data_IF_535742131928
#
_entry.id   IF_535742131928
#
_cell.length_a   1.000
_cell.length_b   1.000
_cell.length_c   1.000
_cell.angle_alpha   90.00
_cell.angle_beta   90.00
_cell.angle_gamma   90.00
#
_symmetry.space_group_name_H-M   'P 1'
#
loop_
_entity.id
_entity.type
_entity.pdbx_description
1 polymer ?
#
# COMPACT_ATOMS: atom_id res chain seq x y z
N UNK A 1 30.52 -7.54 -21.67
CA UNK A 1 29.77 -8.52 -20.94
C UNK A 1 29.96 -8.69 -19.94
N UNK A 2 29.10 -7.54 -19.12
CA UNK A 2 29.73 -7.39 -17.72
C UNK A 2 28.08 -7.59 -16.59
N UNK A 3 28.01 -8.44 -15.77
CA UNK A 3 26.82 -8.44 -15.21
C UNK A 3 26.30 -7.54 -14.25
N UNK A 4 25.05 -6.74 -14.42
CA UNK A 4 24.90 -5.76 -13.91
C UNK A 4 24.27 -5.89 -12.58
N UNK A 5 25.62 -5.84 -11.57
CA UNK A 5 24.89 -6.56 -10.33
C UNK A 5 24.18 -5.25 -9.65
N UNK A 6 22.75 -5.86 -9.84
CA UNK A 6 22.32 -4.61 -8.91
C UNK A 6 22.27 -5.05 -7.74
N UNK A 7 22.84 -3.80 -7.16
CA UNK A 7 23.40 -3.99 -5.45
C UNK A 7 22.42 -3.16 -4.45
N UNK A 8 21.23 -4.33 -4.46
CA UNK A 8 19.97 -3.97 -3.80
C UNK A 8 20.45 -3.65 -2.49
N UNK A 9 21.04 -2.19 -1.86
CA UNK A 9 21.52 -1.08 -1.14
C UNK A 9 20.00 -1.53 0.33
N UNK A 10 20.77 -2.30 0.91
CA UNK A 10 20.06 -2.26 2.38
C UNK A 10 20.20 -1.15 2.89
N UNK A 11 19.22 -0.24 2.83
CA UNK A 11 18.75 0.84 3.48
C UNK A 11 17.99 0.13 5.01
N UNK A 12 18.82 0.00 6.19
CA UNK A 12 18.48 -0.45 7.33
C UNK A 12 18.31 1.54 7.83
N UNK A 13 17.16 1.97 8.33
CA UNK A 13 16.74 3.05 8.81
C UNK A 13 14.99 3.39 9.14
N UNK A 14 14.49 2.31 9.65
CA UNK A 14 12.91 2.77 10.21
C UNK A 14 12.33 1.40 10.16
N UNK A 15 11.92 0.90 10.81
CA UNK A 15 11.30 -0.38 11.19
C UNK A 15 9.82 -0.23 10.58
N UNK A 16 10.04 -0.11 9.07
CA UNK A 16 8.64 0.12 8.42
C UNK A 16 7.50 -1.24 9.04
N UNK A 17 6.66 -0.19 9.75
CA UNK A 17 5.48 -1.30 10.42
C UNK A 17 4.20 -1.89 9.40
N UNK A 18 4.81 -2.92 8.92
CA UNK A 18 3.97 -4.05 8.35
C UNK A 18 2.90 -4.41 8.92
N UNK A 19 1.60 -4.36 8.32
CA UNK A 19 0.56 -4.94 8.43
C UNK A 19 -0.33 -6.03 7.52
N UNK A 20 -0.50 -6.76 8.44
CA UNK A 20 -1.19 -7.66 7.37
C UNK A 20 -3.31 -6.99 7.00
N UNK A 21 -3.23 -7.68 5.93
CA UNK A 21 -4.54 -6.89 5.29
C UNK A 21 -5.25 -7.85 5.04
N UNK A 22 -7.24 -8.31 4.79
CA UNK A 22 -7.48 -9.53 4.26
C UNK A 22 -8.40 -8.51 2.82
N UNK A 23 -8.59 -8.69 2.16
CA UNK A 23 -8.80 -8.40 0.90
C UNK A 23 -10.48 -9.16 0.76
N UNK A 24 -11.56 -8.55 0.09
CA UNK A 24 -12.89 -8.92 -0.18
C UNK A 24 -12.86 -10.86 -0.50
N UNK A 25 -11.88 -11.03 -1.32
CA UNK A 25 -11.27 -12.24 -1.34
C UNK A 25 -11.35 -13.60 -0.73
N UNK A 26 -10.93 -13.35 0.96
CA UNK A 26 -10.63 -13.57 1.95
C UNK A 26 -8.82 -13.50 1.71
N UNK A 27 -8.05 -13.36 0.46
CA UNK A 27 -6.33 -13.11 0.02
C UNK A 27 -5.91 -12.18 1.07
N UNK A 28 -5.18 -12.96 2.05
CA UNK A 28 -4.13 -12.09 2.65
C UNK A 28 -2.89 -11.38 2.22
N UNK A 29 -2.73 -9.85 2.18
CA UNK A 29 -1.57 -9.06 1.87
C UNK A 29 -0.87 -8.30 2.74
N UNK A 30 0.37 -8.51 2.71
CA UNK A 30 1.52 -7.84 3.39
C UNK A 30 1.43 -6.35 2.80
N UNK A 31 0.99 -5.41 3.73
CA UNK A 31 1.05 -4.03 3.50
C UNK A 31 2.50 -3.23 4.46
N UNK A 32 3.35 -2.53 3.70
CA UNK A 32 4.18 -1.48 4.30
C UNK A 32 3.61 -0.31 4.85
N UNK A 33 3.47 0.27 6.09
CA UNK A 33 2.71 1.71 6.05
C UNK A 33 4.21 2.67 5.59
N UNK A 34 3.76 3.63 4.76
CA UNK A 34 4.65 4.62 4.93
C UNK A 34 4.53 5.91 5.30
N UNK A 35 5.23 6.77 5.20
CA UNK A 35 4.76 7.97 6.22
C UNK A 35 4.38 9.03 5.11
N UNK A 36 3.27 9.62 5.70
CA UNK A 36 2.46 10.53 4.96
C UNK A 36 2.88 11.59 4.61
N UNK A 37 3.82 12.63 5.10
CA UNK A 37 4.55 13.73 5.18
C UNK A 37 5.69 13.71 4.21
N UNK A 38 6.07 12.49 4.29
CA UNK A 38 7.19 12.56 2.62
C UNK A 38 6.82 11.05 1.80
N UNK A 39 5.27 11.24 1.28
CA UNK A 39 4.40 10.16 0.55
C UNK A 39 5.40 10.68 -0.10
N UNK A 40 5.67 9.44 -1.29
CA UNK A 40 6.07 9.25 -3.08
C UNK A 40 5.72 8.40 -3.60
N UNK A 41 4.90 8.28 -4.52
CA UNK A 41 4.82 7.12 -5.44
C UNK A 41 5.42 5.95 -6.38
N UNK A 42 5.66 5.25 -6.76
CA UNK A 42 6.63 4.35 -7.23
C UNK A 42 5.89 3.85 -8.00
N UNK A 43 6.56 3.68 -9.47
CA UNK A 43 5.85 3.06 -10.48
C UNK A 43 5.01 1.86 -10.72
N UNK A 44 6.18 1.22 -9.92
CA UNK A 44 5.37 -0.52 -9.55
C UNK A 44 4.26 -0.77 -8.42
N UNK A 45 4.18 0.13 -7.79
CA UNK A 45 4.15 0.01 -6.26
C UNK A 45 2.50 0.03 -6.35
N UNK A 46 1.61 -0.46 -5.50
CA UNK A 46 0.55 -0.37 -5.36
C UNK A 46 0.21 0.32 -3.55
N UNK A 47 -0.74 1.49 -3.71
CA UNK A 47 -0.47 2.02 -2.52
C UNK A 47 -2.09 2.04 -2.27
N UNK A 48 -2.16 2.09 -1.40
CA UNK A 48 -3.97 1.92 -0.26
C UNK A 48 -3.63 2.93 0.80
N UNK A 49 -4.37 4.10 0.50
CA UNK A 49 -4.85 5.62 1.25
C UNK A 49 -6.05 5.14 2.44
N UNK A 50 -5.72 5.18 3.87
CA UNK A 50 -6.65 4.65 5.02
C UNK A 50 -6.98 5.72 5.52
N UNK A 51 -7.97 5.42 6.11
CA UNK A 51 -8.23 6.41 7.11
C UNK A 51 -9.12 5.30 7.98
N UNK A 52 -8.42 5.68 9.86
CA UNK A 52 -9.16 4.64 10.64
C UNK A 52 -9.22 3.49 10.03
N UNK A 53 -8.77 2.55 9.11
CA UNK A 53 -8.16 1.41 9.39
C UNK A 53 -9.26 1.05 7.89
N UNK A 54 -10.31 2.27 7.55
CA UNK A 54 -10.74 2.33 6.40
C UNK A 54 -10.05 2.45 4.99
N UNK A 55 -9.90 1.62 3.84
CA UNK A 55 -9.74 1.88 2.53
C UNK A 55 -10.49 2.92 2.09
N UNK A 56 -9.86 4.60 1.62
CA UNK A 56 -10.69 5.42 0.86
C UNK A 56 -10.27 5.15 -0.30
N UNK A 57 -8.76 4.88 -1.05
CA UNK A 57 -8.35 4.96 -2.62
C UNK A 57 -7.26 3.88 -2.45
N UNK A 58 -7.77 2.90 -3.68
CA UNK A 58 -6.28 1.84 -3.77
C UNK A 58 -5.94 2.53 -5.29
N UNK A 59 -4.91 2.21 -5.41
CA UNK A 59 -4.24 2.23 -7.21
C UNK A 59 -2.68 2.40 -7.34
N UNK A 60 -2.08 2.70 -7.91
CA UNK A 60 -0.59 2.64 -8.88
C UNK A 60 -0.68 4.09 -9.50
N UNK A 61 0.70 4.76 -9.32
CA UNK A 61 0.69 5.81 -10.23
C UNK A 61 0.40 5.80 -11.70
N UNK A 62 0.11 4.48 -12.61
CA UNK A 62 -0.72 4.44 -13.54
C UNK A 62 -1.65 5.13 -13.57
N UNK A 63 -2.50 4.47 -12.55
CA UNK A 63 -4.13 4.97 -12.63
C UNK A 63 -4.44 6.86 -12.30
N UNK A 64 -3.51 6.90 -11.73
CA UNK A 64 -3.37 8.80 -11.04
C UNK A 64 -3.12 9.29 -12.25
N UNK A 65 -2.02 8.85 -13.67
CA UNK A 65 -1.85 9.22 -14.76
C UNK A 65 -2.73 8.84 -16.34
N UNK A 66 -3.50 7.67 -16.07
CA UNK A 66 -4.42 7.17 -16.98
C UNK A 66 -5.93 7.61 -16.56
N UNK A 67 -6.51 8.30 -15.68
CA UNK A 67 -7.61 8.70 -15.30
C UNK A 67 -7.67 9.82 -14.07
N UNK A 68 -8.17 11.24 -14.66
CA UNK A 68 -8.13 12.30 -13.85
C UNK A 68 -9.26 12.38 -13.07
N UNK A 69 -10.15 11.06 -12.74
CA UNK A 69 -10.91 11.06 -11.63
C UNK A 69 -10.27 10.48 -10.27
N UNK A 70 -9.60 9.38 -10.97
CA UNK A 70 -8.42 8.25 -9.96
C UNK A 70 -8.07 9.69 -9.18
N UNK A 71 -7.55 10.43 -10.11
CA UNK A 71 -6.05 11.74 -9.27
C UNK A 71 -6.86 12.50 -8.30
N UNK A 72 -8.16 12.43 -8.96
CA UNK A 72 -9.13 14.04 -7.18
C UNK A 72 -9.75 12.67 -6.43
N UNK A 73 -9.98 11.76 -6.73
CA UNK A 73 -10.32 11.11 -5.31
C UNK A 73 -8.96 10.76 -4.56
N UNK A 74 -7.77 10.44 -5.48
CA UNK A 74 -6.00 10.27 -4.57
C UNK A 74 -6.12 11.21 -3.84
N UNK A 75 -6.08 12.31 -4.07
CA UNK A 75 -6.17 14.04 -3.70
C UNK A 75 -6.58 14.21 -2.25
N UNK A 76 -8.16 13.62 -2.48
CA UNK A 76 -9.09 13.81 -1.34
C UNK A 76 -8.95 12.70 -0.36
N UNK A 77 -8.60 11.56 -0.62
CA UNK A 77 -8.24 10.63 -0.04
C UNK A 77 -6.93 10.87 0.77
N UNK A 78 -6.10 11.26 0.27
CA UNK A 78 -4.69 12.04 1.03
C UNK A 78 -5.31 13.42 2.11
N UNK A 79 -5.80 14.08 2.10
CA UNK A 79 -6.09 14.92 2.75
C UNK A 79 -7.02 14.18 4.11
N UNK A 80 -7.76 13.16 4.20
CA UNK A 80 -8.35 12.57 5.03
C UNK A 80 -7.62 11.95 5.36
N UNK A 81 -6.46 11.32 5.02
CA UNK A 81 -5.55 9.93 5.47
C UNK A 81 -5.09 10.25 6.94
N UNK A 82 -5.11 8.90 7.43
CA UNK A 82 -4.59 8.63 8.58
C UNK A 82 -2.96 7.74 8.68
N UNK A 83 -3.80 6.65 7.93
CA UNK A 83 -2.34 5.88 7.26
C UNK A 83 -2.32 5.81 5.61
N UNK A 84 -0.83 5.57 5.38
CA UNK A 84 -0.12 5.35 3.64
C UNK A 84 0.12 3.88 3.18
N UNK A 85 -0.48 2.96 3.10
CA UNK A 85 0.29 1.79 2.91
C UNK A 85 0.65 1.21 1.41
N UNK A 86 1.95 0.43 1.20
CA UNK A 86 2.47 0.28 0.13
C UNK A 86 2.15 -1.55 0.06
N UNK A 87 2.05 -1.52 -1.30
CA UNK A 87 2.55 -3.26 -1.68
C UNK A 87 3.62 -3.04 -2.96
N UNK A 88 4.76 -3.72 -2.69
CA UNK A 88 6.03 -3.87 -3.83
C UNK A 88 4.90 -4.66 -4.85
N UNK A 89 4.70 -4.33 -6.25
CA UNK A 89 4.89 -4.71 -7.47
C UNK A 89 3.62 -5.98 -7.32
N UNK A 90 2.89 -6.37 -7.42
CA UNK A 90 1.92 -6.70 -7.27
C UNK A 90 1.61 -7.44 -8.52
N UNK A 91 1.83 -8.85 -8.35
CA UNK A 91 1.83 -10.02 -9.50
C UNK A 91 0.35 -9.53 -10.48
N UNK A 92 -0.73 -9.48 -10.23
CA UNK A 92 -2.06 -9.15 -10.90
C UNK A 92 -2.49 -7.93 -10.16
N UNK A 93 -2.36 -7.02 -10.49
CA UNK A 93 -2.69 -5.31 -10.23
C UNK A 93 -4.33 -5.22 -10.28
N UNK A 94 -4.45 -5.72 -11.47
CA UNK A 94 -6.18 -5.10 -10.99
C UNK A 94 -6.51 -5.77 -10.37
N UNK A 95 -6.64 -7.38 -10.09
CA UNK A 95 -7.10 -7.99 -8.98
C UNK A 95 -6.79 -7.73 -8.09
N UNK A 96 -5.52 -7.38 -7.48
CA UNK A 96 -5.09 -6.59 -6.24
C UNK A 96 -5.47 -5.66 -5.71
N UNK A 97 -5.86 -4.52 -6.46
CA UNK A 97 -6.98 -3.26 -6.21
C UNK A 97 -8.15 -4.04 -6.16
N UNK A 98 -8.74 -4.68 -6.85
CA UNK A 98 -10.33 -5.03 -6.75
C UNK A 98 -10.91 -5.58 -5.27
N UNK A 99 -9.42 -6.23 -4.89
CA UNK A 99 -9.69 -6.68 -3.41
C UNK A 99 -9.11 -6.29 -2.59
N UNK A 100 -8.27 -5.25 -2.47
CA UNK A 100 -7.97 -3.80 -0.93
C UNK A 100 -9.13 -2.91 -1.29
N UNK A 101 -9.95 -2.42 -2.76
CA UNK A 101 -10.94 -1.19 -1.94
C UNK A 101 -11.77 -1.92 -0.80
N UNK A 102 -11.92 -3.25 -0.89
CA UNK A 102 -13.02 -2.89 0.31
C UNK A 102 -11.90 -4.59 1.53
N UNK A 103 -10.76 -3.89 1.84
CA UNK A 103 -9.67 -4.80 2.51
C UNK A 103 -10.05 -4.33 3.92
N UNK A 104 -9.73 -5.34 4.95
CA UNK A 104 -9.74 -4.79 5.94
C UNK A 104 -8.48 -5.29 6.70
N UNK A 105 -7.95 -4.53 7.91
CA UNK A 105 -7.14 -5.09 8.71
C UNK A 105 -6.84 -6.22 9.51
N UNK A 106 -6.74 -7.05 9.46
CA UNK A 106 -6.67 -8.22 10.49
C UNK A 106 -5.90 -8.04 11.53
N UNK A 107 -6.62 -7.57 12.51
CA UNK A 107 -6.20 -7.45 13.99
C UNK A 107 -5.06 -9.12 14.15
N UNK A 108 -3.49 -8.40 13.68
CA UNK A 108 -2.84 -9.03 15.40
C UNK A 108 -3.51 -9.70 16.85
N UNK A 109 -3.86 -10.54 16.76
CA UNK A 109 -4.20 -11.07 17.92
C UNK A 109 -3.04 -10.82 19.04
N UNK A 110 -2.67 -9.87 19.69
CA UNK A 110 -1.86 -10.05 20.46
C UNK A 110 -2.14 -10.67 21.81
N UNK A 111 -1.60 -12.45 22.13
CA UNK A 111 -1.64 -13.26 23.35
C UNK A 111 -0.57 -12.11 23.69
N UNK A 112 -1.40 -11.43 24.97
CA UNK A 112 -0.68 -10.71 26.42
C UNK A 112 -0.58 -11.87 27.18
N UNK A 113 0.35 -12.91 27.10
CA UNK A 113 0.32 -13.58 28.35
C UNK A 113 0.77 -12.79 29.57
N UNK A 114 -0.30 -12.76 30.94
CA UNK A 114 -0.47 -12.92 31.59
C UNK A 114 0.46 -13.44 33.05
#
# INVERSE_FOLDING_TARGET
>A
MVPMMVVFERGDSGRSRRSEWQGRSGRRYELTHDNLENFAMHETDLYVIVKGGLPLWVGSTEELVADPMSRTRCRLALDCATEVLRMPAPHDRMAAIWDLENAYPVQAITAQAA
#
